data_IF_562621373172
#
_entry.id   IF_562621373172
#
_cell.length_a   1.000
_cell.length_b   1.000
_cell.length_c   1.000
_cell.angle_alpha   90.00
_cell.angle_beta   90.00
_cell.angle_gamma   90.00
#
_symmetry.space_group_name_H-M   'P 1'
#
loop_
_entity.id
_entity.type
_entity.pdbx_description
1 polymer ?
#
# COMPACT_ATOMS: atom_id res chain seq x y z
N UNK A 1 6.44 24.42 -40.69
CA UNK A 1 6.04 24.86 -41.88
C UNK A 1 6.32 26.61 -41.90
N UNK A 2 6.78 27.33 -42.97
CA UNK A 2 7.24 28.12 -43.82
C UNK A 2 6.42 28.83 -44.58
N UNK A 3 5.08 29.31 -43.71
CA UNK A 3 4.10 30.30 -44.90
C UNK A 3 2.51 30.68 -44.08
N UNK A 4 3.35 32.31 -43.34
CA UNK A 4 2.20 32.86 -43.08
C UNK A 4 1.93 34.16 -43.41
N UNK A 5 1.27 34.45 -44.19
CA UNK A 5 0.68 36.20 -44.58
C UNK A 5 -0.37 36.57 -44.08
N UNK A 6 0.32 37.96 -43.70
CA UNK A 6 -0.45 39.04 -42.90
C UNK A 6 -1.71 39.26 -43.03
N UNK A 7 -2.88 38.35 -43.50
CA UNK A 7 -4.09 39.12 -43.63
C UNK A 7 -4.69 38.88 -42.77
N UNK A 8 -5.44 39.57 -41.88
CA UNK A 8 -6.33 40.29 -41.13
C UNK A 8 -7.30 39.66 -41.33
N UNK A 9 -8.00 38.81 -42.39
CA UNK A 9 -9.63 38.20 -42.18
C UNK A 9 -9.09 36.69 -42.34
N UNK A 10 -8.08 35.72 -42.22
CA UNK A 10 -7.63 34.23 -42.03
C UNK A 10 -7.65 33.84 -40.87
N UNK A 11 -8.79 32.46 -40.84
CA UNK A 11 -8.75 31.51 -39.58
C UNK A 11 -7.34 31.00 -40.38
N UNK A 12 -6.31 30.76 -39.22
CA UNK A 12 -4.86 30.08 -39.14
C UNK A 12 -5.88 28.27 -38.88
N UNK A 13 -5.29 27.92 -39.73
CA UNK A 13 -5.79 26.30 -38.91
C UNK A 13 -5.02 25.88 -37.93
N UNK A 14 -6.03 25.83 -37.23
CA UNK A 14 -5.77 25.03 -35.68
C UNK A 14 -5.03 23.69 -35.53
N UNK A 15 -4.24 23.30 -35.46
CA UNK A 15 -3.65 22.16 -35.49
C UNK A 15 -3.67 21.13 -33.73
N UNK A 16 -4.73 20.56 -33.84
CA UNK A 16 -4.99 19.81 -32.76
C UNK A 16 -3.77 18.51 -32.29
N UNK A 17 -3.16 18.63 -31.77
CA UNK A 17 -2.65 17.45 -31.32
C UNK A 17 -2.88 16.41 -30.75
N UNK A 18 -3.53 16.05 -31.25
CA UNK A 18 -3.87 13.94 -30.35
C UNK A 18 -2.94 13.81 -29.91
N UNK A 19 -2.50 14.33 -28.36
CA UNK A 19 -1.40 13.90 -27.81
C UNK A 19 -2.02 12.19 -27.12
N UNK A 20 -1.55 11.41 -27.91
CA UNK A 20 -2.09 9.59 -27.30
C UNK A 20 -1.78 9.24 -26.09
N UNK A 21 -2.88 8.99 -25.00
CA UNK A 21 -2.34 8.79 -23.85
C UNK A 21 -2.01 7.65 -23.77
N UNK A 22 -0.98 7.23 -24.04
CA UNK A 22 -0.24 6.08 -23.76
C UNK A 22 0.22 6.14 -22.12
N UNK A 23 0.37 4.46 -22.23
CA UNK A 23 1.12 4.35 -20.26
C UNK A 23 2.47 4.50 -20.87
N UNK A 24 3.29 4.77 -19.77
CA UNK A 24 4.49 4.48 -19.53
C UNK A 24 5.15 3.11 -19.60
N UNK A 25 5.69 2.80 -21.00
CA UNK A 25 5.98 1.68 -21.39
C UNK A 25 6.69 0.81 -20.18
N UNK A 26 7.49 0.99 -19.01
CA UNK A 26 8.27 0.65 -17.68
C UNK A 26 7.61 -0.04 -17.31
N UNK A 27 5.88 1.30 -16.84
CA UNK A 27 5.22 0.76 -15.36
C UNK A 27 4.44 -0.58 -16.33
N UNK A 28 3.58 -0.02 -17.44
CA UNK A 28 3.34 -0.76 -18.78
C UNK A 28 3.66 -2.83 -18.56
N UNK A 29 4.89 -2.75 -18.53
CA UNK A 29 6.06 -4.12 -18.73
C UNK A 29 5.95 -5.28 -17.26
N UNK A 30 6.43 -4.24 -16.12
CA UNK A 30 7.11 -4.54 -15.20
C UNK A 30 5.67 -5.44 -14.44
N UNK A 31 4.66 -5.44 -14.51
CA UNK A 31 3.55 -6.25 -13.64
C UNK A 31 3.98 -8.16 -14.28
N UNK A 32 4.00 -8.00 -15.59
CA UNK A 32 4.29 -9.34 -16.45
C UNK A 32 5.38 -10.18 -15.56
N UNK A 33 6.58 -9.41 -15.28
CA UNK A 33 7.33 -9.65 -14.05
C UNK A 33 7.00 -9.85 -12.57
N UNK A 34 6.97 -9.19 -12.69
CA UNK A 34 6.54 -9.04 -10.70
C UNK A 34 5.40 -10.18 -10.50
N UNK A 35 4.44 -10.55 -11.10
CA UNK A 35 3.33 -11.57 -11.00
C UNK A 35 4.36 -12.94 -10.96
N UNK A 36 5.43 -12.96 -11.79
CA UNK A 36 5.99 -14.75 -11.87
C UNK A 36 7.53 -14.29 -10.64
N UNK A 37 7.29 -13.42 -10.06
CA UNK A 37 8.85 -13.36 -8.90
C UNK A 37 8.05 -13.23 -7.61
N UNK A 38 6.67 -12.78 -7.41
CA UNK A 38 6.36 -12.58 -6.45
C UNK A 38 6.67 -11.20 -5.32
N UNK A 39 6.92 -10.60 -6.27
CA UNK A 39 7.55 -8.90 -5.99
C UNK A 39 6.81 -7.88 -6.20
N UNK A 40 7.26 -6.35 -5.46
CA UNK A 40 6.33 -5.71 -5.96
C UNK A 40 7.19 -4.54 -6.23
N UNK A 41 6.96 -3.41 -7.16
CA UNK A 41 7.59 -2.26 -7.66
C UNK A 41 6.91 -0.81 -7.02
N UNK A 42 8.23 -0.29 -6.45
CA UNK A 42 7.66 1.24 -6.12
C UNK A 42 7.81 2.19 -7.13
N UNK A 43 6.95 3.29 -8.11
CA UNK A 43 6.77 3.54 -9.14
C UNK A 43 7.10 5.27 -9.43
N UNK A 44 7.24 6.11 -9.38
CA UNK A 44 7.40 7.52 -9.34
C UNK A 44 6.34 7.79 -10.76
N UNK A 45 5.51 8.67 -10.45
CA UNK A 45 4.30 9.15 -10.90
C UNK A 45 4.47 10.52 -11.10
N UNK A 46 3.83 11.38 -11.82
CA UNK A 46 4.27 13.05 -12.14
C UNK A 46 3.74 13.92 -11.12
N UNK A 47 4.18 14.43 -11.26
CA UNK A 47 3.54 16.02 -10.11
C UNK A 47 2.53 16.73 -10.52
N UNK A 48 1.68 16.88 -9.59
CA UNK A 48 0.53 17.42 -10.12
C UNK A 48 -0.83 16.54 -10.32
N UNK A 49 -1.96 16.72 -9.68
CA UNK A 49 -3.28 15.86 -9.33
C UNK A 49 -3.39 15.73 -10.42
N UNK A 50 -3.78 16.55 -11.85
CA UNK A 50 -4.19 16.21 -12.97
C UNK A 50 -3.51 15.10 -14.01
N UNK A 51 -2.24 15.56 -14.41
CA UNK A 51 -1.04 14.64 -14.32
C UNK A 51 -1.05 13.24 -14.13
N UNK A 52 -0.81 13.51 -12.45
CA UNK A 52 -1.36 11.92 -11.62
C UNK A 52 -2.00 10.86 -12.14
N UNK A 53 -3.42 11.79 -12.03
CA UNK A 53 -4.83 10.84 -12.73
C UNK A 53 -4.79 10.50 -13.70
N UNK A 54 -4.01 11.29 -15.03
CA UNK A 54 -4.21 10.63 -16.17
C UNK A 54 -2.97 9.36 -16.83
N UNK A 55 -2.15 9.84 -15.97
CA UNK A 55 -0.80 8.92 -15.63
C UNK A 55 -1.49 7.50 -14.99
N UNK A 56 -2.02 7.66 -13.60
CA UNK A 56 -2.66 6.12 -12.89
C UNK A 56 -3.75 5.42 -13.67
N UNK A 57 -4.60 6.52 -14.53
CA UNK A 57 -5.57 5.83 -15.66
C UNK A 57 -5.12 4.68 -16.94
N UNK A 58 -3.61 4.91 -17.00
CA UNK A 58 -3.36 3.99 -18.22
C UNK A 58 -2.92 2.78 -17.30
N UNK A 59 -2.88 2.52 -16.12
CA UNK A 59 -1.71 1.34 -15.31
C UNK A 59 -3.43 0.87 -14.34
N UNK A 60 -2.87 -0.45 -14.15
CA UNK A 60 -3.96 -1.59 -13.39
C UNK A 60 -2.73 -2.72 -13.01
N UNK A 61 -2.60 -2.27 -11.72
CA UNK A 61 -1.35 -3.86 -11.30
C UNK A 61 -1.34 -3.48 -9.22
N UNK A 62 -1.93 -4.91 -8.79
CA UNK A 62 -1.85 -4.91 -7.31
C UNK A 62 0.17 -4.89 -7.06
N UNK A 63 0.75 -5.13 -8.48
CA UNK A 63 2.22 -4.82 -8.03
C UNK A 63 2.97 -3.60 -8.12
N UNK A 64 2.24 -3.10 -8.49
CA UNK A 64 2.67 -1.54 -8.27
C UNK A 64 2.26 -0.29 -7.31
N UNK A 65 3.31 0.19 -7.13
CA UNK A 65 2.74 0.75 -5.64
C UNK A 65 3.79 2.48 -6.37
N UNK A 66 2.49 3.78 -6.57
CA UNK A 66 2.53 4.40 -6.95
C UNK A 66 3.15 6.11 -5.98
N UNK A 67 3.99 6.57 -6.21
CA UNK A 67 4.50 7.55 -5.63
C UNK A 67 4.47 8.82 -5.94
N UNK A 68 4.15 9.60 -5.50
CA UNK A 68 4.13 11.36 -5.98
C UNK A 68 4.57 12.54 -4.96
N UNK A 69 5.33 13.43 -4.86
CA UNK A 69 6.52 14.01 -5.84
C UNK A 69 7.73 13.16 -6.09
N UNK A 70 8.37 13.52 -6.34
CA UNK A 70 9.86 13.47 -6.50
C UNK A 70 10.61 14.01 -5.36
N UNK A 71 11.52 13.99 -4.67
CA UNK A 71 12.67 14.31 -3.69
C UNK A 71 14.00 15.41 -3.88
N UNK A 72 13.85 16.17 -3.47
CA UNK A 72 15.13 17.31 -3.23
C UNK A 72 16.06 16.71 -2.50
N UNK A 73 17.30 16.84 -3.13
CA UNK A 73 18.72 15.88 -1.52
C UNK A 73 19.87 17.03 -2.43
N UNK A 74 20.51 17.20 -1.54
CA UNK A 74 21.85 17.81 -1.86
C UNK A 74 22.82 16.60 -2.47
N UNK A 75 23.40 16.97 -3.61
CA UNK A 75 24.10 16.03 -4.14
C UNK A 75 25.56 16.19 -3.67
N UNK A 76 26.67 16.13 -4.29
CA UNK A 76 28.04 15.52 -3.92
C UNK A 76 28.82 16.94 -4.30
N UNK A 77 28.24 17.57 -4.75
CA UNK A 77 28.93 19.16 -5.18
C UNK A 77 28.80 20.06 -4.11
N UNK A 78 27.25 20.13 -3.56
CA UNK A 78 26.42 20.96 -2.22
C UNK A 78 24.99 20.98 -3.09
N UNK A 79 24.82 20.88 -4.45
CA UNK A 79 23.85 21.38 -4.95
C UNK A 79 22.22 20.53 -4.76
N UNK A 80 21.24 21.51 -4.59
CA UNK A 80 19.75 20.90 -4.50
C UNK A 80 19.24 20.17 -6.07
N UNK A 81 19.23 19.15 -5.37
CA UNK A 81 19.09 18.36 -6.94
C UNK A 81 17.39 17.83 -6.55
N UNK A 82 16.81 17.71 -7.87
CA UNK A 82 15.59 16.64 -7.91
C UNK A 82 15.98 15.19 -8.22
N UNK A 83 15.09 14.54 -7.08
CA UNK A 83 15.29 12.74 -7.92
C UNK A 83 14.01 12.22 -7.15
N UNK A 84 14.07 11.12 -8.60
CA UNK A 84 12.90 10.00 -7.99
C UNK A 84 12.79 9.49 -6.32
N UNK A 85 11.43 9.48 -5.93
CA UNK A 85 11.71 9.75 -4.94
C UNK A 85 11.00 8.00 -4.21
N UNK A 86 10.94 7.28 -5.38
CA UNK A 86 10.54 6.01 -5.41
C UNK A 86 11.97 4.78 -4.63
N UNK A 87 13.22 5.11 -4.50
CA UNK A 87 14.31 4.91 -3.97
C UNK A 87 14.52 4.60 -2.69
N UNK A 88 13.94 6.26 -2.29
CA UNK A 88 13.80 6.10 -0.87
C UNK A 88 12.67 5.48 -0.11
N UNK A 89 11.28 5.55 -0.75
CA UNK A 89 10.57 4.83 -0.19
C UNK A 89 10.91 3.45 0.16
N UNK A 90 11.36 2.89 -0.81
CA UNK A 90 11.89 1.70 -0.54
C UNK A 90 13.03 1.24 0.38
N UNK A 91 14.14 2.16 0.98
CA UNK A 91 14.47 1.99 2.30
C UNK A 91 13.48 2.61 3.14
N UNK A 92 12.95 2.74 3.17
CA UNK A 92 11.35 2.83 3.97
C UNK A 92 10.96 1.84 4.54
N UNK A 93 10.72 1.59 3.75
CA UNK A 93 9.98 -0.14 3.57
C UNK A 93 10.49 -1.42 3.75
N UNK A 94 12.62 -1.07 3.63
CA UNK A 94 13.43 -2.24 4.22
C UNK A 94 13.40 -1.97 5.78
N UNK A 95 13.77 -0.39 6.16
CA UNK A 95 13.75 -0.45 7.32
C UNK A 95 12.68 -0.91 8.11
N UNK A 96 10.94 -0.52 8.28
CA UNK A 96 9.67 -1.04 8.85
C UNK A 96 10.31 -2.36 8.76
N UNK A 97 10.09 -3.35 7.58
CA UNK A 97 10.56 -4.59 7.71
C UNK A 97 11.43 -5.39 8.70
N UNK A 98 12.58 -4.66 8.83
CA UNK A 98 13.16 -5.23 9.87
C UNK A 98 13.02 -4.60 10.97
N UNK A 99 12.20 -3.74 11.38
CA UNK A 99 11.64 -3.01 13.02
C UNK A 99 10.66 -4.18 13.22
N UNK A 100 10.24 -4.97 12.31
CA UNK A 100 9.33 -6.14 12.57
C UNK A 100 9.92 -7.79 12.04
N UNK A 101 11.41 -8.13 12.34
CA UNK A 101 11.71 -9.46 12.38
C UNK A 101 12.45 -9.40 10.66
N UNK A 102 11.87 -8.88 9.97
CA UNK A 102 11.95 -9.27 8.37
C UNK A 102 10.32 -9.44 7.94
N UNK A 103 9.35 -9.14 8.60
CA UNK A 103 8.01 -9.59 8.24
C UNK A 103 7.20 -8.31 7.57
N UNK A 104 6.78 -8.21 6.53
CA UNK A 104 6.48 -7.68 5.27
C UNK A 104 4.85 -6.84 5.71
N UNK A 105 4.08 -7.32 7.10
CA UNK A 105 2.88 -7.07 7.14
C UNK A 105 2.48 -5.93 7.57
N UNK A 106 3.06 -4.94 7.75
CA UNK A 106 3.57 -3.25 8.02
C UNK A 106 3.32 -2.31 6.42
N UNK A 107 2.42 -1.52 7.12
CA UNK A 107 2.16 -0.22 6.03
C UNK A 107 3.65 0.70 6.39
N UNK A 108 4.08 1.32 5.50
CA UNK A 108 5.26 2.23 5.33
C UNK A 108 4.69 3.55 5.80
N UNK A 109 3.18 3.59 5.36
CA UNK A 109 2.66 5.27 5.76
C UNK A 109 3.20 5.38 7.15
N UNK A 110 3.16 7.08 7.18
CA UNK A 110 3.02 7.39 8.53
C UNK A 110 4.54 7.75 9.20
N UNK A 111 5.68 7.04 8.14
CA UNK A 111 6.94 6.99 8.30
C UNK A 111 7.56 8.02 8.19
N UNK A 112 9.02 8.46 9.03
CA UNK A 112 9.78 9.38 8.89
C UNK A 112 10.83 9.00 8.05
N UNK A 113 10.90 10.27 6.59
CA UNK A 113 11.91 10.08 5.25
C UNK A 113 12.89 10.90 5.56
N UNK A 114 13.68 10.16 5.71
CA UNK A 114 15.39 10.67 5.74
C UNK A 114 16.08 10.88 4.73
N UNK A 115 17.28 11.69 4.71
CA UNK A 115 17.99 11.97 3.78
C UNK A 115 17.68 12.78 2.78
N UNK A 116 16.60 13.61 2.91
CA UNK A 116 15.56 14.47 1.46
C UNK A 116 15.87 16.24 2.62
N UNK A 117 16.04 17.14 1.38
CA UNK A 117 15.95 18.78 2.03
C UNK A 117 14.60 19.10 2.18
N UNK A 118 13.58 18.25 0.97
CA UNK A 118 12.14 18.42 0.62
C UNK A 118 11.60 17.84 0.13
N UNK A 119 10.13 17.64 -0.40
CA UNK A 119 9.53 17.39 -1.75
C UNK A 119 9.63 18.25 -2.98
N UNK A 120 9.84 17.48 -4.15
CA UNK A 120 9.77 18.38 -4.89
C UNK A 120 8.31 19.87 -5.57
N UNK A 121 7.34 18.44 -5.11
CA UNK A 121 6.17 19.81 -4.45
C UNK A 121 5.23 19.31 -3.40
N UNK A 122 4.78 20.63 -2.59
CA UNK A 122 4.47 20.42 -1.46
C UNK A 122 2.76 19.84 -1.78
N UNK A 123 2.39 18.73 -1.72
CA UNK A 123 0.68 18.28 -1.36
C UNK A 123 0.67 18.62 -0.02
N UNK A 124 -0.88 19.26 -0.15
CA UNK A 124 -1.58 19.51 1.02
C UNK A 124 -1.99 18.46 1.63
N UNK A 125 -2.00 17.93 2.98
CA UNK A 125 -2.55 17.28 3.57
C UNK A 125 -3.51 17.36 5.08
N UNK A 126 -4.48 17.44 5.35
CA UNK A 126 -5.39 17.75 6.31
C UNK A 126 -5.91 16.39 7.15
N UNK A 127 -6.06 16.30 8.61
CA UNK A 127 -6.66 15.12 8.82
C UNK A 127 -8.12 15.43 8.98
N UNK A 128 -9.09 16.99 8.87
CA UNK A 128 -10.17 17.16 8.77
C UNK A 128 -11.04 17.25 7.99
N UNK A 129 -9.62 17.87 6.62
CA UNK A 129 -10.52 18.32 5.21
C UNK A 129 -9.68 16.89 4.50
N UNK A 130 -10.70 16.08 4.01
CA UNK A 130 -10.58 15.39 2.80
C UNK A 130 -10.84 15.91 1.48
N UNK A 131 -11.00 17.37 0.86
CA UNK A 131 -10.93 18.04 -0.07
C UNK A 131 -9.63 18.39 -0.35
N UNK A 132 -8.49 18.08 0.08
CA UNK A 132 -7.18 18.26 -0.60
C UNK A 132 -5.97 17.82 -1.36
N UNK A 133 -5.45 18.47 -2.25
CA UNK A 133 -4.63 18.03 -3.95
C UNK A 133 -3.85 16.70 -3.16
N UNK A 134 -3.55 16.69 -1.88
CA UNK A 134 -3.00 15.51 -1.46
C UNK A 134 -3.86 13.94 -1.15
N UNK A 135 -5.11 14.82 -0.77
CA UNK A 135 -6.40 13.38 -0.33
C UNK A 135 -6.40 13.17 -1.75
N UNK A 136 -7.21 13.98 -2.41
CA UNK A 136 -7.37 13.34 -3.80
C UNK A 136 -6.14 12.35 -4.60
N UNK A 137 -4.94 12.88 -4.67
CA UNK A 137 -3.86 12.05 -5.30
C UNK A 137 -3.89 10.65 -4.61
N UNK A 138 -4.54 10.85 -2.71
CA UNK A 138 -4.23 9.35 -1.99
C UNK A 138 -5.58 8.25 -2.19
N UNK A 139 -6.66 9.30 -2.83
CA UNK A 139 -8.22 8.37 -3.09
C UNK A 139 -7.86 7.88 -4.57
N UNK A 140 -7.02 8.53 -5.12
CA UNK A 140 -5.97 8.24 -6.72
C UNK A 140 -5.20 7.03 -6.83
N UNK A 141 -5.38 6.90 -5.23
CA UNK A 141 -4.51 5.21 -4.87
C UNK A 141 -2.72 5.88 -5.56
N UNK A 142 -2.54 7.08 -4.92
CA UNK A 142 -1.38 8.06 -5.28
C UNK A 142 -0.73 7.72 -3.36
N UNK A 143 0.40 7.13 -3.28
CA UNK A 143 1.54 8.03 -2.32
C UNK A 143 2.34 9.29 -2.03
N UNK A 144 1.84 10.09 -1.16
CA UNK A 144 2.17 11.39 -0.87
C UNK A 144 3.23 11.62 -0.08
N UNK A 145 4.09 12.37 -0.39
CA UNK A 145 5.30 13.30 0.81
C UNK A 145 4.70 13.98 1.09
N UNK A 146 4.51 14.54 2.43
CA UNK A 146 3.93 15.46 3.26
C UNK A 146 5.48 15.85 4.12
N UNK A 147 5.29 17.42 3.88
CA UNK A 147 5.79 18.08 5.61
C UNK A 147 5.20 18.52 6.72
N UNK A 148 5.73 18.24 7.71
CA UNK A 148 5.45 18.61 9.15
C UNK A 148 5.57 19.88 9.50
N UNK A 149 4.36 19.95 10.42
CA UNK A 149 4.62 21.45 10.83
C UNK A 149 4.26 21.46 12.47
N UNK A 150 4.73 22.28 13.01
CA UNK A 150 4.51 21.93 14.39
C UNK A 150 3.79 23.22 14.88
N UNK A 151 3.39 23.95 14.27
CA UNK A 151 1.96 24.85 14.66
C UNK A 151 0.89 24.83 13.77
N UNK A 152 0.75 23.92 12.97
CA UNK A 152 -0.79 23.29 12.59
C UNK A 152 -1.39 21.79 12.98
N UNK A 153 -1.90 22.60 13.79
CA UNK A 153 -2.86 21.19 14.74
C UNK A 153 -3.08 20.03 13.35
N UNK A 154 -3.68 20.73 12.59
CA UNK A 154 -4.33 19.67 11.31
C UNK A 154 -3.07 18.76 10.76
N UNK A 155 -1.65 19.36 10.59
CA UNK A 155 -0.96 18.67 10.31
C UNK A 155 -1.03 16.63 10.83
N UNK A 156 -0.31 16.07 9.83
CA UNK A 156 0.05 15.08 10.14
C UNK A 156 1.16 14.25 10.92
N UNK A 157 2.49 15.48 10.93
CA UNK A 157 3.67 15.52 11.78
C UNK A 157 3.72 16.77 12.48
N UNK A 158 4.15 16.76 13.30
CA UNK A 158 4.96 17.82 14.00
C UNK A 158 6.25 18.35 13.51
N UNK A 159 7.22 17.67 12.45
CA UNK A 159 8.22 17.80 11.91
C UNK A 159 8.49 16.81 11.08
N UNK A 160 9.75 17.47 10.44
CA UNK A 160 10.31 16.46 9.40
C UNK A 160 9.31 16.12 7.79
N UNK A 161 9.79 15.56 7.45
CA UNK A 161 8.84 14.79 5.76
C UNK A 161 8.55 13.35 6.35
N UNK A 162 7.75 12.88 5.81
CA UNK A 162 6.76 12.02 6.23
C UNK A 162 6.15 11.49 5.00
N UNK A 163 6.04 10.14 4.99
CA UNK A 163 5.28 9.68 3.34
C UNK A 163 4.04 9.08 4.25
N UNK A 164 2.89 9.24 3.20
CA UNK A 164 1.49 8.55 3.19
C UNK A 164 1.47 8.02 2.10
N UNK A 165 0.90 6.77 2.42
CA UNK A 165 0.56 6.01 0.93
C UNK A 165 0.51 4.78 1.34
N UNK A 166 -0.46 3.94 1.15
CA UNK A 166 -1.00 2.43 1.67
C UNK A 166 -1.40 1.64 0.68
N UNK A 167 -1.47 2.09 -0.34
CA UNK A 167 -2.48 1.48 -1.92
C UNK A 167 -1.45 1.01 -2.79
N UNK A 168 -1.71 0.20 -3.74
CA UNK A 168 -1.08 -0.32 -5.10
C UNK A 168 -2.03 0.37 -5.76
N UNK A 169 -2.02 0.03 -7.56
CA UNK A 169 -2.78 0.19 -8.27
C UNK A 169 -3.68 -1.32 -8.60
N UNK A 170 -4.22 -1.64 -7.60
CA UNK A 170 -5.18 -2.87 -7.60
C UNK A 170 -6.75 -2.64 -8.24
N UNK A 171 -7.59 -2.81 -9.04
CA UNK A 171 -8.47 -2.98 -9.25
C UNK A 171 -9.35 -3.02 -8.56
N UNK A 172 -9.12 -4.36 -7.63
CA UNK A 172 -9.98 -4.51 -6.47
C UNK A 172 -9.98 -4.15 -4.84
N UNK A 173 -10.72 -4.01 -4.65
CA UNK A 173 -10.44 -3.29 -2.92
C UNK A 173 -9.85 -3.66 -1.92
N UNK A 174 -10.31 -5.22 -1.84
CA UNK A 174 -9.50 -6.32 -1.01
C UNK A 174 -8.11 -6.13 -1.03
N UNK A 175 -7.34 -6.20 -2.43
CA UNK A 175 -5.67 -6.26 -2.49
C UNK A 175 -5.10 -4.52 -2.75
N UNK A 176 -6.00 -4.05 -2.96
CA UNK A 176 -5.62 -2.52 -2.67
C UNK A 176 -5.02 -2.22 -1.73
N UNK A 177 -4.93 -2.42 -0.58
CA UNK A 177 -3.55 -1.71 0.36
C UNK A 177 -2.10 -2.64 0.21
N UNK A 178 -1.00 -2.32 -0.54
CA UNK A 178 0.12 -2.75 -0.76
C UNK A 178 0.43 -3.74 0.36
N UNK A 179 0.66 -3.91 1.73
CA UNK A 179 1.06 -4.41 2.61
C UNK A 179 -0.05 -5.93 2.49
N UNK A 180 -1.07 -6.06 2.00
CA UNK A 180 -1.92 -7.55 1.92
C UNK A 180 -1.30 -8.01 1.39
N UNK A 181 -1.01 -7.47 -0.07
CA UNK A 181 -0.30 -8.28 -1.22
C UNK A 181 0.96 -8.84 -0.98
N UNK A 182 1.75 -7.82 -0.30
CA UNK A 182 2.64 -8.11 0.14
C UNK A 182 3.30 -9.54 1.44
N UNK A 183 2.50 -9.32 2.04
CA UNK A 183 2.77 -10.30 3.36
C UNK A 183 1.78 -11.59 2.88
N UNK A 184 0.49 -11.99 1.85
CA UNK A 184 0.61 -12.52 1.11
C UNK A 184 1.68 -13.36 0.51
N UNK A 185 1.93 -12.51 -0.29
CA UNK A 185 3.31 -13.38 -0.99
C UNK A 185 4.04 -13.99 0.12
N UNK A 186 4.77 -13.13 1.27
CA UNK A 186 5.72 -13.64 2.28
C UNK A 186 4.99 -15.05 2.51
N UNK A 187 3.89 -15.49 2.86
CA UNK A 187 2.75 -16.54 3.77
C UNK A 187 3.49 -17.99 2.48
N UNK A 188 3.06 -17.69 1.09
CA UNK A 188 2.92 -18.10 0.13
C UNK A 188 4.29 -18.75 -0.02
N UNK A 189 5.41 -17.83 -0.51
CA UNK A 189 6.57 -17.77 -0.71
C UNK A 189 7.76 -19.52 0.90
N UNK A 190 6.85 -18.66 1.93
CA UNK A 190 7.26 -19.40 3.34
C UNK A 190 6.92 -20.83 3.05
N UNK A 191 5.78 -21.03 2.47
CA UNK A 191 5.08 -22.37 2.14
C UNK A 191 5.62 -23.07 1.38
N UNK A 192 5.81 -22.36 0.06
CA UNK A 192 6.64 -23.14 -1.09
C UNK A 192 8.23 -23.83 -0.45
N UNK A 193 8.64 -23.02 0.33
CA UNK A 193 9.96 -23.35 0.56
C UNK A 193 10.22 -24.65 1.66
N UNK A 194 8.99 -24.15 2.31
CA UNK A 194 8.84 -25.50 3.80
C UNK A 194 8.36 -26.74 2.90
N UNK A 195 7.61 -26.49 1.69
CA UNK A 195 7.09 -27.69 1.26
C UNK A 195 8.11 -28.42 0.27
N UNK A 196 8.53 -27.70 -0.24
CA UNK A 196 10.17 -28.27 -1.30
C UNK A 196 10.43 -29.04 -0.66
N UNK A 197 10.96 -29.40 1.06
CA UNK A 197 11.66 -30.76 2.06
C UNK A 197 10.56 -31.93 1.56
N UNK A 198 9.29 -31.89 1.20
CA UNK A 198 8.48 -32.74 1.33
C UNK A 198 8.79 -33.22 -0.21
N UNK A 199 8.76 -32.55 -1.28
CA UNK A 199 8.77 -32.98 -2.58
C UNK A 199 9.97 -34.18 -2.71
N UNK A 200 9.10 -35.17 -3.89
CA UNK A 200 10.32 -36.37 -4.07
C UNK A 200 10.77 -37.42 -2.54
N UNK A 201 10.44 -36.87 -1.49
CA UNK A 201 11.05 -37.33 -0.67
C UNK A 201 10.11 -38.80 0.12
N UNK A 202 9.12 -38.18 0.05
CA UNK A 202 7.98 -38.95 1.06
C UNK A 202 6.86 -39.83 0.05
N UNK A 203 6.64 -41.19 0.28
CA UNK A 203 5.17 -41.61 -0.60
C UNK A 203 4.43 -41.01 -0.08
N UNK A 204 2.86 -40.84 -0.80
CA UNK A 204 2.02 -40.80 -0.71
C UNK A 204 1.44 -41.28 0.28
N UNK A 205 1.47 -41.37 1.58
CA UNK A 205 0.86 -41.87 2.70
C UNK A 205 -0.54 -40.86 3.21
N UNK A 206 -1.31 -41.07 4.28
CA UNK A 206 -1.90 -40.80 4.70
C UNK A 206 -1.63 -39.81 5.87
N UNK A 207 -0.43 -40.20 6.57
CA UNK A 207 0.33 -39.69 7.47
C UNK A 207 1.12 -38.67 6.92
N UNK A 208 1.59 -38.87 5.59
CA UNK A 208 2.54 -37.27 4.57
C UNK A 208 1.29 -36.81 4.53
N UNK A 209 0.34 -36.78 4.12
CA UNK A 209 -0.52 -36.00 3.65
C UNK A 209 -0.85 -35.33 5.50
N UNK A 210 -0.91 -35.78 6.05
CA UNK A 210 -1.52 -34.80 7.10
C UNK A 210 -0.33 -34.21 7.86
N UNK A 211 0.73 -34.46 7.54
CA UNK A 211 2.41 -33.66 7.72
C UNK A 211 2.07 -32.67 7.25
N UNK A 212 1.79 -32.30 5.85
CA UNK A 212 2.03 -31.57 4.81
C UNK A 212 0.82 -30.36 5.58
N UNK A 213 -0.81 -30.84 5.64
CA UNK A 213 -1.59 -30.01 6.41
C UNK A 213 -1.43 -29.18 7.85
N UNK A 214 -0.28 -30.45 8.74
CA UNK A 214 -0.41 -29.38 9.46
C UNK A 214 1.02 -28.44 9.58
N UNK A 215 2.46 -29.33 8.71
CA UNK A 215 3.12 -28.03 8.60
C UNK A 215 2.42 -26.61 7.83
N UNK A 216 1.50 -26.73 7.15
CA UNK A 216 0.90 -25.53 6.45
C UNK A 216 0.25 -24.53 7.26
N UNK A 217 -0.62 -25.42 7.98
CA UNK A 217 -1.01 -25.24 9.29
C UNK A 217 -0.51 -24.02 10.55
N UNK A 218 0.75 -24.83 10.71
CA UNK A 218 1.62 -24.48 12.03
C UNK A 218 2.44 -22.78 11.48
N UNK A 219 2.27 -22.89 10.15
CA UNK A 219 3.23 -21.71 9.46
C UNK A 219 1.96 -20.36 9.86
N UNK A 220 1.06 -20.74 9.41
CA UNK A 220 -0.38 -19.98 9.76
C UNK A 220 -0.91 -19.52 10.94
N UNK A 221 -0.43 -20.41 11.74
CA UNK A 221 -0.85 -20.48 13.12
C UNK A 221 0.23 -19.40 13.76
N UNK A 222 1.19 -19.05 13.13
CA UNK A 222 2.73 -18.66 13.68
C UNK A 222 2.40 -17.24 13.33
N UNK A 223 1.87 -16.96 12.10
CA UNK A 223 1.32 -15.62 11.07
C UNK A 223 0.21 -15.04 12.46
N UNK A 224 -0.89 -15.64 12.79
CA UNK A 224 -1.49 -15.45 13.83
C UNK A 224 -1.58 -14.66 14.79
N UNK A 225 -0.39 -15.84 15.35
CA UNK A 225 0.09 -15.30 17.24
C UNK A 225 1.06 -14.61 17.03
N UNK A 226 1.65 -13.93 15.42
CA UNK A 226 2.34 -12.98 15.55
C UNK A 226 1.51 -11.33 15.66
N UNK A 227 0.44 -11.50 15.03
CA UNK A 227 -0.34 -10.35 14.54
C UNK A 227 0.02 -10.04 13.03
N UNK A 228 0.09 -10.69 12.34
CA UNK A 228 0.19 -10.55 11.11
C UNK A 228 -1.14 -10.82 10.46
N UNK A 229 -1.66 -12.21 10.55
CA UNK A 229 -3.11 -12.33 10.03
C UNK A 229 -3.60 -12.05 11.30
N UNK A 230 -5.55 -11.76 10.73
CA UNK A 230 -5.96 -12.00 11.22
C UNK A 230 -6.98 -13.13 12.43
N UNK A 231 -6.49 -14.10 10.92
CA UNK A 231 -7.61 -15.59 10.98
C UNK A 231 -6.83 -16.49 9.94
N UNK A 232 -6.92 -17.81 10.49
CA UNK A 232 -6.53 -18.75 9.05
C UNK A 232 -7.89 -19.73 8.95
N UNK A 233 -7.92 -20.80 8.21
CA UNK A 233 -8.65 -22.21 7.80
C UNK A 233 -7.61 -22.91 6.85
N UNK A 234 -7.15 -24.03 7.30
CA UNK A 234 -6.03 -24.28 6.46
C UNK A 234 -6.64 -26.44 6.56
N UNK A 235 -6.85 -26.97 5.78
CA UNK A 235 -7.98 -28.09 5.64
C UNK A 235 -7.50 -28.70 4.39
N UNK A 236 -7.70 -30.10 4.01
CA UNK A 236 -7.72 -31.06 3.18
C UNK A 236 -9.10 -30.97 2.48
N UNK A 237 -9.57 -30.23 1.07
CA UNK A 237 -11.31 -30.58 0.63
C UNK A 237 -10.76 -31.72 0.05
N UNK A 238 -11.95 -32.45 0.45
CA UNK A 238 -12.29 -34.07 -0.38
C UNK A 238 -12.45 -33.54 -1.79
N UNK A 239 -13.02 -32.30 -2.32
CA UNK A 239 -14.18 -32.14 -3.48
C UNK A 239 -13.14 -31.72 -4.25
N UNK A 240 -11.55 -31.33 -3.78
CA UNK A 240 -10.59 -30.88 -4.54
C UNK A 240 -9.50 -32.02 -4.69
N UNK A 241 -9.62 -33.07 -3.94
CA UNK A 241 -8.81 -33.95 -4.24
C UNK A 241 -9.54 -35.30 -5.04
N UNK A 242 -9.33 -35.79 -6.03
CA UNK A 242 -9.80 -36.97 -6.53
C UNK A 242 -9.24 -37.96 -6.61
N UNK A 243 -9.33 -39.02 -6.50
CA UNK A 243 -8.22 -40.50 -6.46
C UNK A 243 -7.33 -40.43 -7.89
N UNK A 244 -7.59 -39.94 -8.95
CA UNK A 244 -6.65 -39.59 -10.00
C UNK A 244 -5.62 -38.62 -9.96
N UNK A 245 -5.74 -37.23 -9.31
CA UNK A 245 -4.53 -36.87 -8.37
C UNK A 245 -4.17 -37.21 -7.60
N UNK A 246 -4.61 -38.12 -6.67
CA UNK A 246 -3.57 -39.09 -5.59
C UNK A 246 -2.68 -40.07 -6.23
N UNK A 247 -3.41 -40.85 -6.96
CA UNK A 247 -2.65 -41.75 -7.52
C UNK A 247 -1.67 -40.77 -8.30
N UNK A 248 -1.37 -39.89 -9.73
CA UNK A 248 -0.18 -39.24 -9.30
C UNK A 248 0.58 -38.13 -8.86
N UNK A 249 0.21 -38.68 -7.55
CA UNK A 249 1.07 -38.39 -5.95
C UNK A 249 0.68 -36.47 -6.00
N UNK A 250 -0.15 -36.05 -6.61
CA UNK A 250 -0.73 -34.71 -6.21
C UNK A 250 -1.48 -34.51 -5.07
N UNK A 251 -1.85 -33.60 -4.54
CA UNK A 251 -2.69 -32.86 -3.27
C UNK A 251 -3.03 -31.71 -3.16
N UNK A 252 -4.34 -31.25 -3.37
CA UNK A 252 -4.72 -29.94 -2.95
C UNK A 252 -4.52 -29.66 -1.50
N UNK A 253 -4.46 -28.74 -1.39
CA UNK A 253 -4.67 -27.79 0.17
C UNK A 253 -5.23 -26.61 0.38
N UNK A 254 -6.43 -26.51 0.87
CA UNK A 254 -7.02 -25.14 0.72
C UNK A 254 -6.73 -24.58 1.75
N UNK A 255 -6.11 -23.39 1.63
CA UNK A 255 -5.57 -22.40 2.81
C UNK A 255 -5.79 -20.97 2.86
N UNK A 256 -7.19 -20.26 3.57
CA UNK A 256 -7.75 -19.09 3.59
C UNK A 256 -7.50 -18.70 4.82
N UNK A 257 -6.79 -17.27 4.60
CA UNK A 257 -6.20 -16.21 5.62
C UNK A 257 -6.69 -14.92 5.56
N UNK A 258 -6.86 -14.27 6.51
CA UNK A 258 -7.09 -12.66 6.32
C UNK A 258 -5.98 -11.93 6.58
N UNK A 259 -5.25 -11.34 5.98
CA UNK A 259 -4.60 -9.57 6.39
C UNK A 259 -5.19 -8.44 7.15
N UNK A 260 -4.45 -8.08 8.13
CA UNK A 260 -4.90 -6.88 9.03
C UNK A 260 -5.14 -5.70 7.94
N UNK A 261 -6.30 -5.30 7.77
CA UNK A 261 -6.02 -3.85 7.15
C UNK A 261 -5.57 -2.72 7.90
N UNK A 262 -4.60 -1.79 7.03
CA UNK A 262 -4.34 -0.52 7.25
C UNK A 262 -5.41 0.26 8.24
N UNK A 263 -5.47 0.49 9.23
CA UNK A 263 -5.99 2.29 9.74
C UNK A 263 -5.51 3.15 9.19
N UNK A 264 -6.43 3.35 7.74
CA UNK A 264 -6.79 4.40 6.96
C UNK A 264 -7.04 5.91 7.48
N UNK A 265 -8.47 5.53 7.87
CA UNK A 265 -9.36 7.10 8.05
C UNK A 265 -10.19 6.99 9.89
N UNK A 266 -9.81 8.08 11.01
CA UNK A 266 -10.78 8.00 11.68
C UNK A 266 -11.54 9.13 11.50
N UNK A 267 -13.25 8.60 11.99
CA UNK A 267 -14.08 10.07 12.07
C UNK A 267 -14.68 9.50 13.49
N UNK A 268 -14.66 10.79 13.70
CA UNK A 268 -14.61 11.28 15.54
C UNK A 268 -15.56 12.73 15.38
N UNK A 269 -16.50 12.04 15.98
CA UNK A 269 -17.91 12.79 16.66
C UNK A 269 -17.84 13.14 17.92
N UNK A 270 -17.81 14.68 17.66
CA UNK A 270 -17.81 15.00 19.88
C UNK A 270 -19.36 15.34 19.86
N UNK A 271 -19.57 15.08 20.88
CA UNK A 271 -21.19 16.21 21.15
C UNK A 271 -21.05 16.38 22.84
N UNK A 272 -21.82 17.08 23.31
CA UNK A 272 -21.82 17.45 24.63
C UNK A 272 -22.38 16.08 25.37
N UNK A 273 -22.34 16.17 26.47
CA UNK A 273 -22.36 15.29 27.43
C UNK A 273 -23.15 15.46 28.49
N UNK A 274 -24.39 15.78 28.52
CA UNK A 274 -25.64 16.18 29.19
C UNK A 274 -25.56 15.27 30.57
N UNK A 275 -25.76 14.00 30.48
CA UNK A 275 -25.84 13.16 32.14
C UNK A 275 -24.89 13.46 32.63
N UNK A 276 -23.57 13.91 32.67
CA UNK A 276 -22.68 14.47 33.87
C UNK A 276 -23.02 15.28 34.46
N UNK A 277 -23.80 16.46 33.57
CA UNK A 277 -23.79 17.39 34.70
C UNK A 277 -25.25 17.11 35.55
N UNK A 278 -26.26 16.08 35.15
CA UNK A 278 -26.94 15.72 36.04
C UNK A 278 -26.63 14.80 37.43
N UNK A 279 -24.96 14.29 37.18
CA UNK A 279 -24.46 13.33 38.10
C UNK A 279 -23.75 14.33 38.69
N UNK A 280 -23.50 15.76 38.44
CA UNK A 280 -22.85 16.88 39.36
C UNK A 280 -23.90 17.37 39.96
N UNK A 281 -25.47 17.45 39.44
CA UNK A 281 -26.37 17.90 40.85
C UNK A 281 -27.04 16.76 41.54
N UNK A 282 -26.92 15.89 41.59
CA UNK A 282 -26.94 14.61 42.27
C UNK A 282 -25.93 14.76 43.43
N UNK A 283 -24.44 15.05 43.03
CA UNK A 283 -23.63 15.03 43.56
C UNK A 283 -23.66 15.95 45.22
N UNK A 284 -23.97 17.34 44.16
CA UNK A 284 -24.23 18.44 45.08
C UNK A 284 -25.38 18.18 46.26
N UNK A 285 -26.92 17.43 45.73
CA UNK A 285 -27.69 17.34 46.73
C UNK A 285 -27.28 15.99 47.79
N UNK A 286 -26.81 15.62 47.45
CA UNK A 286 -26.12 14.06 48.24
C UNK A 286 -25.63 14.80 49.18
N UNK A 287 -24.68 15.73 49.09
CA UNK A 287 -23.86 16.86 49.94
C UNK A 287 -24.74 17.87 50.82
N UNK A 288 -26.08 18.07 50.44
CA UNK A 288 -26.46 19.13 51.08
C UNK A 288 -27.32 18.35 52.26
N UNK A 289 -27.75 16.72 52.06
CA UNK A 289 -28.57 16.02 53.08
C UNK A 289 -27.94 15.52 53.84
N UNK A 290 -26.48 15.66 54.31
CA UNK A 290 -25.60 15.32 55.65
C UNK A 290 -25.43 16.64 56.36
#
# INVERSE_FOLDING_TARGET
FTGGGADAGKVLPTATATVEELANAVCAALPEVLNKILAVAIVDGPNGLSAFTQWRETLSSDRLIPVTPGVKRIDKDGDVVTRPAAPRIAGVAVRRDYENDGRPFRSWANQALYGIVGPEQNYRFSLTDGSTEGQEILAAQGGIIVRGDSGDDFAIAEGGFVYIGTDNLSAQTIWQQYHKVRGRDFIELTCLRTLRQFLGKFNLTTQTIQSVVNTVHDILAKAEANGDILGFKCRFDLELNNAQDLRSGHIYIDAQFEEAPVFRRLTMTSRPYAPALQATIDELIARQNL
#
